data_IF_016016054808
#
_entry.id   IF_016016054808
#
_cell.length_a   1.000
_cell.length_b   1.000
_cell.length_c   1.000
_cell.angle_alpha   90.00
_cell.angle_beta   90.00
_cell.angle_gamma   90.00
#
_symmetry.space_group_name_H-M   'P 1'
#
loop_
_entity.id
_entity.type
_entity.pdbx_description
1 polymer ?
#
# COMPACT_ATOMS: atom_id res chain seq x y z
N UNK A 1 -4.45 3.64 11.18
CA UNK A 1 -4.71 2.34 11.05
C UNK A 1 -4.76 1.69 12.90
N UNK A 2 -4.23 1.32 13.50
CA UNK A 2 -4.33 1.05 14.56
C UNK A 2 -4.39 2.13 15.48
N UNK A 3 -3.98 3.06 15.84
CA UNK A 3 -4.63 3.93 16.59
C UNK A 3 -6.31 5.07 16.14
N UNK A 4 -6.07 4.90 14.88
CA UNK A 4 -7.31 5.38 14.36
C UNK A 4 -8.56 4.24 14.50
N UNK A 5 -8.20 2.90 15.35
CA UNK A 5 -9.04 1.75 15.43
C UNK A 5 -9.28 1.20 13.95
N UNK A 6 -9.13 1.34 12.58
CA UNK A 6 -9.30 0.93 11.66
C UNK A 6 -8.86 -0.68 11.38
N UNK A 7 -8.67 -1.28 12.38
CA UNK A 7 -7.80 -2.79 12.51
C UNK A 7 -8.63 -3.25 13.51
N UNK A 8 -9.20 -5.16 13.29
CA UNK A 8 -9.43 -5.66 14.35
C UNK A 8 -8.81 -5.87 15.53
N UNK A 9 -8.49 -5.45 16.79
CA UNK A 9 -7.79 -6.08 18.11
C UNK A 9 -7.03 -4.65 18.18
N UNK A 10 -7.86 -3.74 17.44
CA UNK A 10 -6.49 -2.30 17.52
C UNK A 10 -6.08 -2.06 18.71
N UNK A 11 -6.03 -2.16 20.23
CA UNK A 11 -6.02 -2.20 21.78
C UNK A 11 -4.87 -2.98 22.22
N UNK A 12 -4.71 -4.15 21.22
CA UNK A 12 -3.52 -5.00 21.44
C UNK A 12 -3.01 -4.62 20.63
N UNK A 13 -2.84 -4.31 19.02
CA UNK A 13 -1.71 -3.81 18.54
C UNK A 13 -1.17 -2.10 18.54
N UNK A 14 -2.25 -1.74 19.66
CA UNK A 14 -1.27 -0.26 20.21
C UNK A 14 -0.28 -0.58 21.50
N UNK A 15 -0.37 -1.61 22.15
CA UNK A 15 0.87 -2.11 23.45
C UNK A 15 2.01 -1.69 23.02
N UNK A 16 2.66 -0.82 23.85
CA UNK A 16 4.28 -0.84 23.80
C UNK A 16 5.17 -1.46 24.50
N UNK A 17 6.02 -1.67 24.26
CA UNK A 17 6.76 -2.51 25.08
C UNK A 17 7.65 -1.04 26.17
N UNK A 18 7.51 -2.10 27.81
CA UNK A 18 8.01 -0.92 28.55
C UNK A 18 9.51 0.25 28.50
N UNK A 19 10.58 -0.42 28.17
CA UNK A 19 11.69 -0.28 27.86
C UNK A 19 12.39 0.95 26.60
N UNK A 20 11.83 0.33 25.75
CA UNK A 20 11.93 0.82 23.73
C UNK A 20 10.84 1.87 23.18
N UNK A 21 9.40 1.60 24.05
CA UNK A 21 8.11 2.08 23.30
C UNK A 21 7.81 2.15 22.53
N UNK A 22 8.48 0.63 21.45
CA UNK A 22 7.93 0.22 20.36
C UNK A 22 6.84 -0.91 20.25
N UNK A 23 6.14 -0.73 19.56
CA UNK A 23 4.62 -1.39 19.70
C UNK A 23 5.05 -3.01 19.12
N UNK A 24 5.41 -3.90 20.04
CA UNK A 24 5.97 -5.46 19.75
C UNK A 24 4.96 -6.40 19.16
N UNK A 25 3.43 -6.41 19.38
CA UNK A 25 2.44 -6.90 18.62
C UNK A 25 2.51 -6.59 17.34
N UNK A 26 2.56 -5.84 16.78
CA UNK A 26 2.44 -6.06 15.25
C UNK A 26 3.65 -6.22 14.61
N UNK A 27 4.74 -5.76 15.43
CA UNK A 27 6.41 -6.13 14.88
C UNK A 27 6.13 -7.73 14.67
N UNK A 28 5.71 -8.40 15.72
CA UNK A 28 5.74 -10.30 15.69
C UNK A 28 5.00 -10.71 14.84
N UNK A 29 3.72 -9.99 14.59
CA UNK A 29 2.92 -10.37 13.55
C UNK A 29 3.71 -10.03 11.98
N UNK A 30 4.26 -9.18 12.25
CA UNK A 30 5.33 -8.75 10.74
C UNK A 30 6.01 -10.00 10.48
N UNK A 31 7.16 -10.22 11.44
CA UNK A 31 8.27 -11.33 11.37
C UNK A 31 7.53 -12.54 10.84
N UNK A 32 6.79 -12.79 11.63
CA UNK A 32 5.51 -14.29 11.12
C UNK A 32 5.27 -14.38 9.60
N UNK A 33 4.84 -13.19 9.53
CA UNK A 33 4.46 -13.07 7.93
C UNK A 33 5.72 -13.04 7.03
N UNK A 34 7.09 -12.45 7.26
CA UNK A 34 7.97 -12.24 7.12
C UNK A 34 8.92 -13.56 6.83
N UNK A 35 9.01 -14.41 7.53
CA UNK A 35 8.92 -16.21 7.73
C UNK A 35 8.67 -16.55 7.11
N UNK A 36 7.23 -16.79 6.73
CA UNK A 36 6.40 -17.44 6.10
C UNK A 36 6.58 -17.34 4.46
N UNK A 37 6.83 -16.03 4.25
CA UNK A 37 7.09 -15.28 2.38
C UNK A 37 8.45 -16.01 2.98
N UNK A 38 9.36 -15.59 3.55
CA UNK A 38 10.55 -16.44 3.39
C UNK A 38 10.75 -17.91 2.84
N UNK A 39 9.95 -18.76 2.99
CA UNK A 39 9.77 -20.23 2.94
C UNK A 39 9.23 -20.45 1.43
N UNK A 40 8.26 -19.30 0.93
CA UNK A 40 7.30 -19.57 -0.40
C UNK A 40 7.99 -19.05 -1.35
N UNK A 41 8.32 -17.81 -1.00
CA UNK A 41 8.90 -17.79 -2.84
C UNK A 41 10.76 -17.11 -2.77
N UNK A 42 11.31 -17.21 -4.04
CA UNK A 42 12.38 -16.69 -4.14
C UNK A 42 12.70 -14.93 -3.83
N UNK A 43 13.93 -14.47 -4.08
CA UNK A 43 13.94 -13.16 -3.67
C UNK A 43 13.45 -12.31 -4.84
N UNK A 44 13.55 -12.56 -5.76
CA UNK A 44 13.14 -12.23 -6.94
C UNK A 44 11.38 -12.22 -7.19
N UNK A 45 10.79 -13.16 -6.79
CA UNK A 45 8.97 -13.27 -6.69
C UNK A 45 8.86 -12.36 -5.61
N UNK A 46 9.52 -12.15 -4.39
CA UNK A 46 8.98 -11.04 -3.51
C UNK A 46 9.22 -9.78 -3.86
N UNK A 47 10.22 -9.37 -5.00
CA UNK A 47 10.65 -8.41 -4.98
C UNK A 47 9.95 -7.90 -6.12
N UNK A 48 9.43 -8.25 -7.57
CA UNK A 48 8.55 -8.24 -7.63
C UNK A 48 7.01 -7.92 -7.59
N UNK A 49 6.44 -8.60 -7.00
CA UNK A 49 5.21 -8.65 -6.27
C UNK A 49 5.29 -7.14 -5.48
N UNK A 50 6.18 -7.03 -4.62
CA UNK A 50 6.43 -5.64 -3.39
C UNK A 50 6.16 -4.56 -4.74
N UNK A 51 6.81 -4.54 -5.78
CA UNK A 51 7.02 -3.46 -6.95
C UNK A 51 5.79 -3.58 -7.43
N UNK A 52 4.98 -4.15 -7.80
CA UNK A 52 3.64 -4.44 -8.45
C UNK A 52 3.10 -3.67 -7.49
N UNK A 53 2.40 -4.09 -6.30
CA UNK A 53 1.86 -3.64 -5.28
C UNK A 53 2.36 -1.90 -4.98
N UNK A 54 3.40 -1.69 -4.73
CA UNK A 54 3.91 -0.23 -4.69
C UNK A 54 3.14 0.26 -5.57
N UNK A 55 3.32 0.15 -6.88
CA UNK A 55 3.28 1.08 -8.20
C UNK A 55 1.70 0.98 -8.25
N UNK A 56 0.90 -0.11 -8.39
CA UNK A 56 -0.88 -0.48 -8.52
C UNK A 56 -1.29 1.44 -7.50
N UNK A 57 -0.33 1.50 -6.24
CA UNK A 57 -1.00 2.27 -4.97
C UNK A 57 -0.36 3.56 -5.46
N UNK A 58 0.79 3.57 -5.61
CA UNK A 58 1.22 4.92 -6.60
C UNK A 58 0.73 5.58 -7.97
N UNK A 59 0.34 4.85 -8.97
CA UNK A 59 -0.60 5.25 -10.21
C UNK A 59 -1.63 5.62 -9.13
N UNK A 60 -2.63 5.56 -8.27
CA UNK A 60 -3.88 6.28 -7.41
C UNK A 60 -3.45 7.46 -6.82
N UNK A 61 -2.25 7.35 -6.05
CA UNK A 61 -1.54 8.63 -5.52
C UNK A 61 -1.37 9.64 -6.49
N UNK A 62 -0.97 9.65 -8.18
CA UNK A 62 -0.64 10.35 -8.64
C UNK A 62 -1.67 10.92 -9.64
N UNK A 63 -3.02 9.51 -9.58
CA UNK A 63 -4.21 10.50 -9.82
C UNK A 63 -4.87 11.17 -9.10
N UNK A 64 -4.75 11.18 -7.42
CA UNK A 64 -5.25 11.43 -6.74
C UNK A 64 -4.62 13.16 -6.47
N UNK A 65 -3.23 13.41 -7.29
CA UNK A 65 -2.92 14.82 -7.22
C UNK A 65 -3.78 15.51 -8.10
N UNK A 66 -4.44 14.88 -9.22
CA UNK A 66 -4.77 15.59 -10.38
C UNK A 66 -6.63 15.91 -9.40
N UNK A 67 -7.27 14.73 -8.95
CA UNK A 67 -8.40 14.89 -8.29
C UNK A 67 -8.40 15.60 -7.43
N UNK A 68 -7.62 15.96 -6.76
CA UNK A 68 -7.70 17.16 -5.29
C UNK A 68 -7.73 18.32 -5.99
N UNK A 69 -6.57 18.76 -7.11
CA UNK A 69 -7.05 19.82 -7.76
C UNK A 69 -7.89 20.22 -8.00
N UNK A 70 -9.34 19.22 -8.57
CA UNK A 70 -10.33 20.16 -8.84
C UNK A 70 -11.23 19.77 -7.58
N UNK A 71 -11.28 18.95 -7.02
CA UNK A 71 -12.20 18.96 -5.79
C UNK A 71 -12.30 19.43 -4.51
N UNK A 72 -10.93 20.01 -4.23
CA UNK A 72 -10.24 21.47 -3.44
C UNK A 72 -9.31 22.81 -3.89
N UNK A 73 -9.56 23.60 -4.93
CA UNK A 73 -8.99 24.23 -5.48
C UNK A 73 -8.35 24.94 -4.20
N UNK A 74 -9.25 25.62 -3.48
CA UNK A 74 -9.23 26.86 -2.55
C UNK A 74 -8.27 26.03 -0.90
N UNK A 75 -7.63 24.99 -1.24
CA UNK A 75 -6.81 24.37 -0.16
C UNK A 75 -5.39 25.25 -0.29
N UNK A 76 -5.26 25.79 0.83
CA UNK A 76 -3.46 26.24 0.85
C UNK A 76 -2.69 25.21 0.44
N UNK A 77 -1.67 25.34 -0.45
CA UNK A 77 -1.08 24.59 -1.39
C UNK A 77 0.39 24.90 -0.83
N UNK A 78 1.29 24.55 0.55
CA UNK A 78 2.47 25.17 0.63
C UNK A 78 3.51 24.40 -0.02
N UNK A 79 3.30 23.35 -1.08
CA UNK A 79 4.49 22.51 -2.17
C UNK A 79 3.06 22.60 -2.99
N UNK A 80 3.59 23.04 -4.43
CA UNK A 80 3.18 22.55 -5.56
C UNK A 80 4.23 22.18 -6.89
N UNK A 81 3.54 20.93 -7.15
CA UNK A 81 4.51 20.07 -8.13
C UNK A 81 4.90 21.02 -9.26
N UNK A 82 6.93 21.00 -9.59
CA UNK A 82 6.68 21.91 -10.63
C UNK A 82 6.23 21.48 -11.72
N UNK A 83 6.66 21.99 -13.18
CA UNK A 83 6.09 21.97 -14.42
C UNK A 83 4.81 20.62 -14.13
N UNK A 84 3.54 20.91 -13.43
CA UNK A 84 2.53 20.70 -13.20
C UNK A 84 1.54 21.26 -14.49
N UNK A 85 1.13 20.40 -15.22
CA UNK A 85 0.60 18.82 -14.99
C UNK A 85 1.71 17.68 -15.84
N UNK A 86 2.48 18.24 -16.39
CA UNK A 86 4.21 17.61 -17.05
C UNK A 86 4.53 16.16 -16.48
N UNK A 87 4.84 16.70 -14.86
CA UNK A 87 5.89 15.43 -14.29
C UNK A 87 4.76 14.52 -13.56
N UNK A 88 3.30 14.84 -13.24
CA UNK A 88 2.32 13.32 -12.55
C UNK A 88 1.94 13.28 -14.15
N UNK A 89 2.11 13.42 -15.20
CA UNK A 89 1.26 12.39 -16.30
C UNK A 89 2.52 11.54 -17.15
N UNK A 90 3.77 12.04 -16.88
CA UNK A 90 5.10 10.98 -17.03
C UNK A 90 5.05 9.96 -15.84
N UNK A 91 4.81 10.19 -14.93
CA UNK A 91 4.58 9.05 -13.43
C UNK A 91 3.30 8.19 -13.66
N UNK A 92 2.41 8.70 -13.82
CA UNK A 92 1.00 8.16 -14.72
C UNK A 92 1.84 6.99 -15.75
N UNK A 93 2.03 7.42 -16.70
CA UNK A 93 2.36 6.61 -17.82
C UNK A 93 3.72 5.67 -17.41
N UNK A 94 4.50 6.27 -16.75
CA UNK A 94 5.57 5.10 -15.99
C UNK A 94 4.80 4.34 -15.41
N UNK A 95 4.04 4.20 -14.44
CA UNK A 95 3.27 3.03 -13.79
C UNK A 95 2.46 2.26 -14.47
N UNK A 96 1.78 3.04 -15.40
CA UNK A 96 0.71 1.84 -16.19
C UNK A 96 1.66 1.22 -17.20
N UNK A 97 2.59 1.38 -17.40
CA UNK A 97 4.04 1.04 -18.14
C UNK A 97 4.29 -0.46 -17.58
N UNK A 98 4.58 -0.43 -16.25
CA UNK A 98 5.20 -1.49 -15.33
C UNK A 98 4.01 -2.44 -14.85
N UNK A 99 2.72 -1.57 -14.53
CA UNK A 99 1.46 -2.51 -14.49
C UNK A 99 1.37 -2.86 -15.11
N UNK A 100 1.41 -2.75 -16.75
CA UNK A 100 1.21 -3.09 -17.78
C UNK A 100 1.79 -4.72 -18.18
N UNK A 101 3.32 -4.14 -18.16
CA UNK A 101 4.78 -5.09 -18.22
C UNK A 101 4.57 -6.12 -17.33
N UNK A 102 4.43 -5.97 -16.21
CA UNK A 102 4.01 -7.32 -14.78
C UNK A 102 3.09 -7.95 -15.18
N UNK A 103 1.62 -7.35 -15.85
CA UNK A 103 0.24 -7.80 -16.06
C UNK A 103 0.59 -8.86 -17.07
N UNK A 104 1.16 -8.76 -17.76
CA UNK A 104 1.58 -9.56 -19.10
C UNK A 104 2.72 -10.64 -18.84
N UNK A 105 3.79 -10.01 -18.22
CA UNK A 105 4.60 -11.13 -18.22
C UNK A 105 4.94 -12.05 -16.75
N UNK A 106 4.13 -11.84 -15.96
CA UNK A 106 4.16 -12.27 -14.80
C UNK A 106 2.64 -12.18 -14.07
N UNK A 107 1.55 -12.58 -14.70
CA UNK A 107 0.31 -12.25 -14.46
C UNK A 107 0.20 -12.92 -12.92
N UNK A 108 0.43 -14.23 -12.68
CA UNK A 108 0.26 -15.18 -11.65
C UNK A 108 0.91 -14.49 -10.77
N UNK A 109 1.82 -13.92 -10.31
CA UNK A 109 2.12 -13.02 -8.95
C UNK A 109 1.76 -11.81 -9.05
N UNK A 110 1.28 -10.68 -10.59
CA UNK A 110 0.03 -9.79 -10.29
C UNK A 110 -1.51 -10.45 -9.79
N UNK A 111 -1.77 -11.23 -9.94
CA UNK A 111 -3.04 -11.79 -9.39
C UNK A 111 -2.90 -12.21 -7.60
N UNK A 112 -1.92 -12.89 -7.37
CA UNK A 112 -1.23 -13.15 -5.94
C UNK A 112 -1.50 -11.41 -5.08
N UNK A 113 -0.58 -10.60 -5.63
CA UNK A 113 -0.59 -9.21 -5.25
C UNK A 113 -1.93 -8.53 -5.14
N UNK A 114 -2.68 -8.73 -6.23
CA UNK A 114 -4.09 -8.16 -6.27
C UNK A 114 -5.21 -9.22 -5.31
N UNK A 115 -4.76 -10.11 -4.65
CA UNK A 115 -5.48 -11.13 -4.05
C UNK A 115 -4.65 -10.77 -2.96
N UNK A 116 -3.80 -10.33 -2.72
CA UNK A 116 -3.74 -9.87 -1.07
C UNK A 116 -4.06 -8.77 -0.42
N UNK A 117 -4.03 -7.89 -1.82
CA UNK A 117 -4.41 -6.41 -1.10
C UNK A 117 -5.92 -6.81 -1.24
N UNK A 118 -6.62 -6.89 -1.56
CA UNK A 118 -8.40 -7.70 -1.64
C UNK A 118 -8.48 -8.21 -0.44
N UNK A 119 -8.06 -8.95 0.10
CA UNK A 119 -8.17 -9.40 1.81
C UNK A 119 -7.96 -8.73 3.00
N UNK A 120 -7.61 -7.25 2.60
CA UNK A 120 -7.96 -6.33 3.22
C UNK A 120 -9.51 -5.46 3.25
N UNK A 121 -10.28 -6.15 2.64
CA UNK A 121 -11.65 -5.73 2.11
C UNK A 121 -12.74 -6.39 3.43
N UNK A 122 -12.53 -7.89 2.97
CA UNK A 122 -13.38 -8.14 4.02
C UNK A 122 -12.58 -8.16 5.72
N UNK A 123 -11.58 -7.73 5.86
CA UNK A 123 -11.21 -7.26 7.62
C UNK A 123 -11.81 -5.73 7.74
N UNK A 124 -11.62 -5.20 6.33
CA UNK A 124 -12.46 -3.67 6.62
C UNK A 124 -13.74 -3.78 7.26
N UNK A 125 -14.92 -4.38 6.37
CA UNK A 125 -15.94 -4.99 6.69
C UNK A 125 -16.57 -5.32 7.72
N UNK A 126 -15.26 -6.41 8.19
CA UNK A 126 -15.64 -7.17 9.53
C UNK A 126 -15.91 -5.97 10.42
N UNK A 127 -14.75 -5.44 10.73
CA UNK A 127 -14.95 -3.80 11.72
C UNK A 127 -15.98 -3.01 11.66
N UNK A 128 -15.94 -2.44 10.55
CA UNK A 128 -17.10 -1.76 10.16
C UNK A 128 -18.43 -2.00 10.50
N UNK A 129 -18.94 -3.17 10.48
CA UNK A 129 -20.25 -4.04 10.97
C UNK A 129 -19.91 -3.78 12.48
N UNK A 130 -19.16 -3.68 13.11
CA UNK A 130 -18.77 -4.46 15.11
C UNK A 130 -18.48 -2.98 15.35
#
# INVERSE_FOLDING_TARGET
MALENELPVSNQLTKLSKKFTVPYVPAMFQLVIACIMMTMGSFDFLTDMLIFVMWLFSLLIFIAVFVLRKKAPEMNRPYKVPLYPVIPLIAIIGAIFILGMTILTQTSLAMIGIGVTLLGIPVYLYKNKK
#
